data_IF_439540323340
#
_entry.id   IF_439540323340
#
_cell.length_a   1.000
_cell.length_b   1.000
_cell.length_c   1.000
_cell.angle_alpha   90.00
_cell.angle_beta   90.00
_cell.angle_gamma   90.00
#
_symmetry.space_group_name_H-M   'P 1'
#
loop_
_entity.id
_entity.type
_entity.pdbx_description
1 polymer ?
#
# COMPACT_ATOMS: atom_id res chain seq x y z
N UNK A 1 -20.68 -2.89 -29.74
CA UNK A 1 -19.63 -2.49 -29.54
C UNK A 1 -19.14 -3.60 -28.05
N UNK A 2 -18.11 -4.23 -28.78
CA UNK A 2 -17.36 -5.26 -27.99
C UNK A 2 -16.48 -4.61 -27.36
N UNK A 3 -16.33 -5.03 -25.76
CA UNK A 3 -14.66 -4.89 -25.22
C UNK A 3 -14.74 -5.67 -23.78
N UNK A 4 -14.27 -6.74 -24.37
CA UNK A 4 -14.06 -7.91 -23.63
C UNK A 4 -12.61 -7.78 -22.72
N UNK A 5 -12.54 -7.94 -21.29
CA UNK A 5 -10.77 -8.06 -20.86
C UNK A 5 -11.07 -8.34 -19.53
N UNK A 6 -10.87 -10.34 -20.07
CA UNK A 6 -10.45 -11.07 -19.06
C UNK A 6 -8.68 -11.26 -19.56
N UNK A 7 -7.86 -10.86 -18.99
CA UNK A 7 -6.49 -10.97 -18.65
C UNK A 7 -6.09 -11.88 -17.26
N UNK A 8 -6.70 -13.64 -18.02
CA UNK A 8 -5.80 -14.38 -16.96
C UNK A 8 -4.26 -14.82 -17.59
N UNK A 9 -3.79 -13.98 -16.55
CA UNK A 9 -2.13 -14.68 -17.02
C UNK A 9 -2.34 -16.09 -16.25
N UNK A 10 -2.86 -16.76 -17.16
CA UNK A 10 -2.58 -18.19 -16.84
C UNK A 10 -1.03 -18.79 -17.34
N UNK A 11 -0.12 -18.85 -16.15
CA UNK A 11 1.18 -19.65 -16.52
C UNK A 11 0.63 -21.38 -16.66
N UNK A 12 1.58 -21.69 -18.44
CA UNK A 12 1.30 -22.24 -18.91
C UNK A 12 1.28 -24.04 -17.98
N UNK A 13 0.41 -25.00 -17.77
CA UNK A 13 0.59 -26.11 -17.28
C UNK A 13 1.40 -26.77 -17.81
N UNK A 14 1.96 -27.97 -17.52
CA UNK A 14 2.67 -28.56 -18.53
C UNK A 14 2.25 -29.68 -18.93
N UNK A 15 2.37 -29.25 -21.23
CA UNK A 15 1.79 -30.07 -22.08
C UNK A 15 2.35 -31.56 -21.94
N UNK A 16 1.28 -32.60 -21.76
CA UNK A 16 1.42 -33.75 -22.02
C UNK A 16 2.52 -34.35 -23.47
N UNK A 17 3.34 -35.21 -22.79
CA UNK A 17 4.84 -35.85 -23.89
C UNK A 17 4.62 -36.72 -24.46
N UNK A 18 4.71 -36.65 -25.65
CA UNK A 18 4.96 -37.44 -26.39
C UNK A 18 6.20 -38.33 -25.99
N UNK A 19 6.67 -39.70 -25.69
CA UNK A 19 6.98 -40.52 -25.40
C UNK A 19 8.47 -41.08 -26.14
N UNK A 20 9.25 -40.13 -26.66
CA UNK A 20 10.21 -40.77 -27.57
C UNK A 20 11.55 -41.29 -26.91
N UNK A 21 11.93 -42.79 -27.70
CA UNK A 21 12.17 -43.83 -26.69
C UNK A 21 14.06 -43.37 -27.10
N UNK A 22 14.56 -42.61 -27.29
CA UNK A 22 15.76 -42.52 -26.93
C UNK A 22 16.42 -41.05 -26.53
N UNK A 23 17.59 -41.00 -25.33
CA UNK A 23 17.75 -39.51 -25.24
C UNK A 23 17.42 -39.02 -23.94
N UNK A 24 18.50 -38.10 -23.20
CA UNK A 24 18.14 -37.66 -21.88
C UNK A 24 16.82 -37.33 -21.82
N UNK A 25 15.79 -37.33 -20.49
CA UNK A 25 14.90 -37.04 -21.00
C UNK A 25 14.89 -35.65 -20.87
N UNK A 26 13.73 -34.86 -21.83
CA UNK A 26 13.44 -33.13 -21.57
C UNK A 26 13.04 -32.83 -20.79
N UNK A 27 13.93 -31.31 -19.99
CA UNK A 27 13.64 -30.59 -18.86
C UNK A 27 12.24 -30.13 -18.94
N UNK A 28 11.64 -30.05 -17.92
CA UNK A 28 10.27 -30.04 -17.75
C UNK A 28 9.91 -28.26 -17.99
N UNK A 29 10.88 -27.61 -17.44
CA UNK A 29 11.13 -25.59 -17.65
C UNK A 29 12.39 -26.11 -18.46
N UNK A 30 12.06 -25.59 -19.73
CA UNK A 30 12.96 -24.84 -20.63
C UNK A 30 12.96 -23.60 -20.47
N UNK A 31 14.55 -23.34 -20.52
CA UNK A 31 15.09 -21.55 -20.00
C UNK A 31 16.25 -21.11 -21.07
N UNK A 32 15.18 -20.71 -22.19
CA UNK A 32 15.83 -20.26 -23.45
C UNK A 32 16.22 -18.57 -23.37
N UNK A 33 15.50 -18.03 -22.40
CA UNK A 33 15.98 -16.65 -22.33
C UNK A 33 17.33 -16.44 -21.20
N UNK A 34 18.35 -15.40 -22.03
CA UNK A 34 19.24 -15.11 -20.92
C UNK A 34 19.37 -13.22 -20.83
N UNK A 35 19.90 -12.96 -19.43
CA UNK A 35 20.23 -11.91 -18.98
C UNK A 35 21.78 -11.43 -18.95
N UNK A 36 22.34 -11.05 -19.38
CA UNK A 36 23.66 -10.44 -18.96
C UNK A 36 24.03 -9.10 -18.41
N UNK A 37 24.25 -9.50 -16.76
CA UNK A 37 24.87 -8.05 -15.96
C UNK A 37 26.22 -8.22 -15.88
N UNK A 38 26.72 -6.83 -16.34
CA UNK A 38 28.29 -6.54 -16.02
C UNK A 38 27.88 -6.12 -13.89
N UNK A 39 28.81 -7.12 -13.38
CA UNK A 39 29.31 -7.15 -11.95
C UNK A 39 30.17 -6.54 -11.53
N UNK A 40 30.98 -5.72 -10.64
CA UNK A 40 31.80 -5.19 -10.03
C UNK A 40 32.51 -6.63 -9.33
N UNK A 41 33.75 -6.87 -9.08
CA UNK A 41 34.42 -7.50 -8.06
C UNK A 41 33.54 -7.81 -6.79
N UNK A 42 33.36 -7.01 -5.78
CA UNK A 42 32.82 -7.03 -4.86
C UNK A 42 31.36 -7.60 -5.04
N UNK A 43 30.81 -7.14 -5.73
CA UNK A 43 29.26 -7.98 -6.18
C UNK A 43 29.31 -9.37 -6.34
N UNK A 44 30.30 -9.91 -7.50
CA UNK A 44 30.54 -10.87 -7.79
C UNK A 44 30.93 -11.95 -6.39
N UNK A 45 31.63 -11.28 -5.72
CA UNK A 45 32.09 -11.93 -4.26
C UNK A 45 31.01 -12.36 -3.63
N UNK A 46 30.26 -10.94 -2.99
CA UNK A 46 29.07 -11.61 -1.98
C UNK A 46 27.90 -12.50 -2.93
N UNK A 47 28.12 -12.07 -3.90
CA UNK A 47 26.89 -13.11 -4.89
C UNK A 47 27.27 -14.60 -4.67
N UNK A 48 28.88 -14.85 -5.30
CA UNK A 48 29.23 -16.45 -4.90
C UNK A 48 29.54 -16.88 -3.25
N UNK A 49 29.87 -16.06 -2.40
CA UNK A 49 29.69 -16.37 -0.64
C UNK A 49 28.30 -17.03 -0.49
N UNK A 50 27.23 -15.90 -0.72
CA UNK A 50 25.96 -16.48 -0.51
C UNK A 50 25.49 -17.49 -1.27
N UNK A 51 25.83 -18.01 -2.41
CA UNK A 51 25.79 -19.46 -3.17
C UNK A 51 26.25 -20.92 -2.44
N UNK A 52 27.37 -20.17 -1.76
CA UNK A 52 28.21 -20.98 -1.35
C UNK A 52 27.52 -21.29 0.47
N UNK A 53 27.75 -20.65 0.79
CA UNK A 53 26.27 -20.67 2.12
C UNK A 53 25.07 -21.40 2.45
N UNK A 54 24.70 -21.18 1.20
CA UNK A 54 23.18 -21.63 0.64
C UNK A 54 23.85 -23.39 0.24
N UNK A 55 25.02 -23.50 0.11
CA UNK A 55 25.05 -24.52 -0.68
C UNK A 55 24.06 -25.31 -2.36
N UNK A 56 24.19 -24.14 -3.09
CA UNK A 56 23.84 -23.62 -4.07
C UNK A 56 24.30 -23.20 -4.75
N UNK A 57 24.37 -23.60 -6.66
CA UNK A 57 25.06 -22.70 -7.32
C UNK A 57 24.77 -21.37 -7.75
N UNK A 58 25.60 -20.87 -8.07
CA UNK A 58 25.53 -19.79 -8.15
C UNK A 58 24.45 -18.68 -8.95
N UNK A 59 24.22 -19.91 -10.16
CA UNK A 59 23.23 -19.52 -10.99
C UNK A 59 21.41 -20.02 -10.64
N UNK A 60 21.59 -20.77 -9.31
CA UNK A 60 20.48 -21.00 -8.67
C UNK A 60 20.63 -20.02 -7.59
N UNK A 61 21.22 -19.29 -7.20
CA UNK A 61 20.77 -18.59 -6.44
C UNK A 61 20.53 -17.23 -6.63
N UNK A 62 21.23 -17.08 -7.63
CA UNK A 62 20.23 -16.10 -8.42
C UNK A 62 18.59 -15.84 -8.92
N UNK A 63 18.33 -17.21 -9.39
CA UNK A 63 17.31 -17.66 -9.28
C UNK A 63 16.14 -17.19 -8.52
N UNK A 64 16.59 -17.96 -7.20
CA UNK A 64 15.91 -17.84 -5.75
C UNK A 64 15.58 -16.73 -5.37
N UNK A 65 17.01 -15.52 -5.62
CA UNK A 65 16.69 -14.32 -5.24
C UNK A 65 15.67 -13.41 -6.18
N UNK A 66 15.79 -13.48 -7.48
CA UNK A 66 14.79 -12.97 -8.00
C UNK A 66 13.92 -13.30 -7.78
N UNK A 67 13.12 -14.71 -7.70
CA UNK A 67 11.75 -14.74 -7.42
C UNK A 67 11.29 -14.41 -5.95
N UNK A 68 12.36 -14.28 -4.84
CA UNK A 68 12.58 -13.70 -3.52
C UNK A 68 11.98 -12.07 -3.48
N UNK A 69 12.82 -11.48 -4.31
CA UNK A 69 13.04 -10.12 -4.64
C UNK A 69 11.66 -9.14 -4.29
N UNK A 70 11.26 -8.82 -3.30
CA UNK A 70 10.45 -7.66 -3.02
C UNK A 70 10.78 -6.62 -3.84
N UNK A 71 10.77 -6.50 -4.82
CA UNK A 71 10.82 -4.98 -5.27
C UNK A 71 9.55 -4.27 -4.66
N UNK A 72 10.39 -2.99 -3.81
CA UNK A 72 9.11 -2.14 -3.26
C UNK A 72 8.51 -1.04 -4.64
N UNK A 73 7.85 -1.39 -5.21
CA UNK A 73 7.58 -0.32 -6.36
C UNK A 73 7.83 1.13 -5.74
N UNK A 74 7.85 2.34 -6.85
CA UNK A 74 7.64 3.74 -6.37
C UNK A 74 6.36 3.85 -6.66
N UNK A 75 5.90 4.46 -5.57
CA UNK A 75 4.05 5.14 -5.80
C UNK A 75 3.73 5.19 -6.75
N UNK A 76 2.73 5.22 -7.37
CA UNK A 76 2.40 5.80 -8.64
C UNK A 76 1.81 6.97 -8.32
N UNK A 77 1.52 8.16 -8.95
CA UNK A 77 1.54 9.67 -9.51
C UNK A 77 0.13 9.44 -8.56
N UNK A 78 -0.65 8.96 -8.94
CA UNK A 78 -2.23 8.38 -8.18
C UNK A 78 -2.08 8.44 -7.01
N UNK A 79 -1.16 7.20 -5.96
CA UNK A 79 -0.65 6.67 -4.88
C UNK A 79 -0.13 8.26 -3.99
N UNK A 80 1.01 9.13 -4.81
CA UNK A 80 1.29 9.91 -4.56
C UNK A 80 0.21 11.54 -4.10
N UNK A 81 -0.34 11.29 -4.87
CA UNK A 81 -1.74 12.23 -5.09
C UNK A 81 -2.37 12.08 -3.94
N UNK A 82 -2.83 11.21 -3.71
CA UNK A 82 -4.04 10.75 -2.68
C UNK A 82 -3.39 10.91 -0.98
N UNK A 83 -1.95 10.64 -1.18
CA UNK A 83 -0.92 10.83 -0.03
C UNK A 83 -0.70 12.68 0.57
N UNK A 84 -0.50 13.09 -1.11
CA UNK A 84 -1.05 14.53 -0.51
C UNK A 84 -2.19 15.39 0.16
N UNK A 85 -3.00 14.70 -0.63
CA UNK A 85 -4.88 15.20 -0.38
C UNK A 85 -4.81 15.23 1.14
N UNK A 86 -4.21 13.98 1.55
CA UNK A 86 -4.44 13.55 3.35
C UNK A 86 -3.48 14.24 3.97
N UNK A 87 -2.47 14.77 3.84
CA UNK A 87 -1.77 15.44 4.51
C UNK A 87 -1.90 16.85 4.58
N UNK A 88 -3.42 17.08 3.15
CA UNK A 88 -3.47 18.70 3.19
C UNK A 88 -4.89 18.53 4.55
N UNK A 89 -5.66 17.16 4.15
CA UNK A 89 -6.41 17.37 5.34
C UNK A 89 -6.40 17.17 6.66
N UNK A 90 -5.05 16.43 7.05
CA UNK A 90 -4.40 16.97 8.13
C UNK A 90 -4.09 17.85 8.80
N UNK A 91 -3.56 18.47 7.89
CA UNK A 91 -3.15 19.95 8.69
C UNK A 91 -4.35 20.94 8.54
N UNK A 92 -5.30 20.81 7.82
CA UNK A 92 -6.72 21.58 7.77
C UNK A 92 -6.95 21.16 9.03
N UNK A 93 -7.38 19.62 9.54
CA UNK A 93 -7.91 19.41 10.71
C UNK A 93 -6.75 19.86 12.11
N UNK A 94 -6.00 20.27 11.85
CA UNK A 94 -4.83 20.59 13.23
C UNK A 94 -5.20 22.17 13.18
N UNK A 95 -5.28 22.85 11.79
CA UNK A 95 -5.94 24.49 12.02
C UNK A 95 -7.73 24.69 12.80
N UNK A 96 -8.12 23.68 12.58
CA UNK A 96 -9.69 23.71 12.89
C UNK A 96 -9.16 23.42 14.64
N UNK A 97 -8.46 22.91 15.13
CA UNK A 97 -8.10 21.61 16.82
C UNK A 97 -7.58 23.05 16.96
N UNK A 98 -6.61 23.65 16.57
CA UNK A 98 -6.31 25.31 17.32
C UNK A 98 -6.60 26.17 17.38
N UNK A 99 -7.94 26.43 16.05
CA UNK A 99 -9.22 27.54 16.12
C UNK A 99 -9.60 27.37 17.29
N UNK A 100 -10.86 26.08 17.68
CA UNK A 100 -11.52 25.70 18.27
C UNK A 100 -10.53 26.22 19.85
N UNK A 101 -9.38 25.48 19.93
CA UNK A 101 -8.60 26.14 20.86
C UNK A 101 -8.44 27.45 21.63
N UNK A 102 -7.82 28.26 20.81
CA UNK A 102 -7.72 29.31 20.68
C UNK A 102 -9.20 30.16 21.17
N UNK A 103 -10.36 29.70 20.47
CA UNK A 103 -11.76 30.63 20.48
C UNK A 103 -12.44 29.93 21.85
N UNK A 104 -12.06 29.08 22.69
CA UNK A 104 -12.81 28.50 23.31
C UNK A 104 -13.91 28.20 22.85
N UNK A 105 -14.36 27.55 21.57
CA UNK A 105 -15.60 27.49 21.24
C UNK A 105 -16.75 26.54 22.45
N UNK A 106 -15.88 25.51 23.01
CA UNK A 106 -16.42 25.04 24.07
C UNK A 106 -16.76 26.60 25.53
N UNK A 107 -16.37 26.98 25.82
CA UNK A 107 -16.85 27.98 26.30
C UNK A 107 -17.87 28.61 25.67
N UNK A 108 -17.30 29.19 25.39
CA UNK A 108 -18.71 29.87 23.87
C UNK A 108 -20.07 29.12 24.16
N UNK A 109 -19.93 27.85 23.62
CA UNK A 109 -21.14 26.84 23.66
C UNK A 109 -21.72 26.96 25.09
N UNK A 110 -20.71 27.16 25.75
CA UNK A 110 -21.66 26.61 27.34
C UNK A 110 -22.19 28.03 27.70
N UNK A 111 -21.51 29.03 27.48
CA UNK A 111 -21.85 30.12 28.10
C UNK A 111 -23.53 30.48 27.02
N UNK A 112 -23.76 30.40 26.01
CA UNK A 112 -25.06 29.95 25.49
C UNK A 112 -25.82 28.96 25.71
N UNK A 113 -25.85 28.15 26.26
CA UNK A 113 -26.37 27.22 26.93
C UNK A 113 -27.00 27.73 28.03
N UNK A 114 -26.17 28.19 29.23
CA UNK A 114 -26.74 28.99 30.72
C UNK A 114 -27.49 30.23 30.29
N UNK A 115 -27.28 31.04 28.77
CA UNK A 115 -28.50 31.95 28.59
C UNK A 115 -29.29 31.75 28.20
N UNK A 116 -29.47 30.25 27.50
CA UNK A 116 -30.95 29.89 26.77
C UNK A 116 -31.58 28.98 28.09
N UNK A 117 -31.16 28.71 29.20
CA UNK A 117 -32.05 28.08 30.29
C UNK A 117 -32.40 29.66 31.15
N UNK A 118 -31.39 30.16 30.96
CA UNK A 118 -32.42 31.89 31.97
C UNK A 118 -33.49 32.16 31.42
N UNK A 119 -33.58 32.45 30.12
CA UNK A 119 -34.34 32.71 29.49
C UNK A 119 -35.46 31.75 29.64
N UNK A 120 -35.34 30.24 28.93
CA UNK A 120 -36.61 29.72 29.27
C UNK A 120 -37.35 29.70 30.80
N UNK A 121 -36.59 30.08 32.01
CA UNK A 121 -36.72 29.77 33.50
C UNK A 121 -37.85 31.27 33.21
N UNK A 122 -37.29 32.56 32.73
CA UNK A 122 -38.23 33.74 32.51
C UNK A 122 -39.37 33.43 31.94
N UNK A 123 -39.18 33.03 31.03
CA UNK A 123 -40.18 32.57 30.22
C UNK A 123 -41.77 31.66 31.00
N UNK A 124 -41.11 30.74 31.41
CA UNK A 124 -41.68 30.02 32.55
C UNK A 124 -42.28 31.01 33.58
N UNK A 125 -41.73 32.08 34.37
CA UNK A 125 -41.88 32.72 35.62
C UNK A 125 -43.26 33.85 34.76
N UNK A 126 -42.95 34.40 33.62
CA UNK A 126 -43.90 35.22 33.27
C UNK A 126 -45.22 34.54 32.79
N UNK A 127 -45.27 33.00 32.31
CA UNK A 127 -46.30 32.59 32.06
C UNK A 127 -46.82 32.28 33.50
N UNK A 128 -46.39 32.35 34.29
CA UNK A 128 -46.65 31.65 35.61
C UNK A 128 -47.67 32.87 36.97
N UNK A 129 -47.13 33.90 36.21
CA UNK A 129 -48.04 35.01 36.83
C UNK A 129 -48.87 35.36 36.08
N UNK A 130 -49.23 35.42 34.59
CA UNK A 130 -50.48 35.70 34.18
C UNK A 130 -51.43 35.00 33.91
N UNK A 131 -51.75 34.46 35.20
CA UNK A 131 -53.07 33.40 36.11
C UNK A 131 -53.96 33.82 37.20
#
# INVERSE_FOLDING_TARGET
MVFERKKKTSFPLAEKENKNKGGAPRKPVKRDLDIRVRLSATERFMMDSKAKEAGIKTSDWVRAAIKSARVVPRLKAEELSLLRMLAGLANNLNQLMKLAYRWGLHSVAGKCRELLLEIDQTLKAINKDDR
#
